data_IF_421661876558
#
_entry.id   IF_421661876558
#
_cell.length_a   1.000
_cell.length_b   1.000
_cell.length_c   1.000
_cell.angle_alpha   90.00
_cell.angle_beta   90.00
_cell.angle_gamma   90.00
#
_symmetry.space_group_name_H-M   'P 1'
#
loop_
_entity.id
_entity.type
_entity.pdbx_description
1 polymer ?
#
# COMPACT_ATOMS: atom_id res chain seq x y z
N UNK A 1 46.41 -37.31 -51.29
CA UNK A 1 45.12 -36.40 -51.68
C UNK A 1 44.55 -36.68 -50.43
N UNK A 2 44.23 -35.67 -49.59
CA UNK A 2 43.86 -34.28 -49.53
C UNK A 2 42.74 -33.94 -50.23
N UNK A 3 42.15 -32.83 -49.50
CA UNK A 3 40.91 -31.95 -49.62
C UNK A 3 39.39 -32.46 -49.59
N UNK A 4 38.64 -31.50 -49.47
CA UNK A 4 38.75 -30.92 -47.97
C UNK A 4 37.07 -30.81 -47.10
N UNK A 5 37.27 -30.88 -46.30
CA UNK A 5 35.83 -30.35 -44.96
C UNK A 5 35.02 -29.33 -46.02
N UNK A 6 33.80 -29.47 -46.20
CA UNK A 6 33.26 -28.03 -46.54
C UNK A 6 32.51 -27.27 -44.72
N UNK A 7 32.92 -26.09 -45.02
CA UNK A 7 32.98 -25.08 -43.88
C UNK A 7 31.46 -24.80 -44.54
N UNK A 8 30.72 -24.39 -43.50
CA UNK A 8 29.28 -23.37 -42.95
C UNK A 8 29.12 -22.95 -42.39
N UNK A 9 29.60 -22.10 -41.62
CA UNK A 9 28.83 -20.96 -41.20
C UNK A 9 28.12 -20.80 -40.14
N UNK A 10 28.26 -20.34 -38.64
CA UNK A 10 27.97 -19.75 -37.96
C UNK A 10 26.84 -18.77 -38.30
N UNK A 11 25.26 -18.20 -37.91
CA UNK A 11 24.19 -17.83 -37.67
C UNK A 11 23.98 -17.49 -36.49
N UNK A 12 24.20 -16.98 -35.63
CA UNK A 12 23.94 -16.35 -34.48
C UNK A 12 22.57 -15.40 -35.32
N UNK A 13 21.27 -15.99 -34.64
CA UNK A 13 20.63 -15.07 -35.06
C UNK A 13 19.99 -14.50 -33.78
N UNK A 14 20.60 -13.24 -33.45
CA UNK A 14 20.62 -12.71 -32.44
C UNK A 14 19.04 -11.83 -32.61
N UNK A 15 17.80 -12.30 -32.54
CA UNK A 15 16.97 -11.52 -32.70
C UNK A 15 17.04 -10.44 -31.58
N UNK A 16 17.00 -8.91 -32.68
CA UNK A 16 17.15 -7.78 -31.84
C UNK A 16 15.63 -7.83 -31.12
N UNK A 17 15.51 -7.20 -29.81
CA UNK A 17 14.52 -6.60 -29.09
C UNK A 17 14.35 -5.70 -29.81
N UNK A 18 13.37 -4.97 -30.64
CA UNK A 18 12.67 -3.49 -30.79
C UNK A 18 12.35 -3.37 -29.64
N UNK A 19 13.10 -1.96 -29.20
CA UNK A 19 12.29 -1.38 -28.15
C UNK A 19 11.09 -0.70 -29.00
N UNK A 20 9.80 -1.40 -28.66
CA UNK A 20 8.75 -1.00 -29.11
C UNK A 20 8.16 -0.05 -27.94
N UNK A 21 8.44 1.03 -28.17
CA UNK A 21 7.48 2.37 -26.89
C UNK A 21 5.90 1.85 -26.96
N UNK A 22 5.73 1.01 -26.04
CA UNK A 22 4.25 1.00 -25.64
C UNK A 22 3.09 1.94 -25.19
N UNK A 23 2.17 1.98 -26.25
CA UNK A 23 1.30 3.01 -25.04
C UNK A 23 0.54 2.83 -23.83
N UNK A 24 1.06 3.76 -22.87
CA UNK A 24 0.06 4.06 -21.86
C UNK A 24 -1.42 3.63 -21.91
N UNK A 25 -1.44 2.64 -20.60
CA UNK A 25 -2.89 1.72 -20.26
C UNK A 25 -2.81 2.08 -19.03
N UNK A 26 -3.95 2.46 -18.64
CA UNK A 26 -4.16 3.35 -17.50
C UNK A 26 -5.88 3.21 -16.73
N UNK A 27 -5.54 2.37 -16.04
CA UNK A 27 -6.85 1.90 -16.09
C UNK A 27 -7.50 1.88 -14.36
N UNK A 28 -7.10 1.61 -13.15
CA UNK A 28 -7.54 0.93 -11.91
C UNK A 28 -8.83 1.04 -11.18
N UNK A 29 -9.00 2.57 -11.28
CA UNK A 29 -10.11 3.38 -10.77
C UNK A 29 -11.01 3.61 -11.48
N UNK A 30 -11.14 3.52 -12.88
CA UNK A 30 -12.25 3.84 -13.84
C UNK A 30 -13.33 3.08 -13.17
N UNK A 31 -13.08 2.05 -12.99
CA UNK A 31 -14.05 0.52 -12.51
C UNK A 31 -14.98 1.62 -11.42
N UNK A 32 -14.61 2.73 -10.68
CA UNK A 32 -14.76 3.04 -9.15
C UNK A 32 -15.45 4.38 -9.39
N UNK A 33 -14.95 5.20 -10.95
CA UNK A 33 -15.24 5.99 -11.33
C UNK A 33 -16.72 6.16 -12.48
N UNK A 34 -17.08 4.86 -12.83
CA UNK A 34 -17.98 4.68 -14.01
C UNK A 34 -19.28 3.96 -12.92
N UNK A 35 -18.97 4.29 -11.71
CA UNK A 35 -19.96 4.07 -10.65
C UNK A 35 -20.87 5.64 -10.43
N UNK A 36 -20.21 6.19 -10.67
CA UNK A 36 -20.39 8.33 -9.92
C UNK A 36 -20.61 8.77 -11.32
N UNK A 37 -20.32 8.12 -12.85
CA UNK A 37 -20.30 8.58 -13.97
C UNK A 37 -21.90 8.99 -14.23
N UNK A 38 -22.51 7.11 -14.28
CA UNK A 38 -23.86 6.39 -13.86
C UNK A 38 -24.40 8.04 -13.59
N UNK A 39 -24.28 8.25 -12.22
CA UNK A 39 -25.52 9.30 -11.18
C UNK A 39 -25.28 10.06 -11.96
N UNK A 40 -24.19 10.98 -12.25
CA UNK A 40 -24.19 12.34 -13.00
C UNK A 40 -25.33 12.30 -14.56
N UNK A 41 -25.53 11.14 -15.38
CA UNK A 41 -26.22 11.18 -16.16
C UNK A 41 -27.13 10.91 -16.28
N UNK A 42 -27.50 10.02 -15.24
CA UNK A 42 -29.07 10.07 -14.56
C UNK A 42 -30.08 11.27 -14.20
N UNK A 43 -29.27 12.35 -13.35
CA UNK A 43 -30.09 13.00 -12.72
C UNK A 43 -29.59 14.25 -12.78
N UNK A 44 -28.45 14.54 -14.32
CA UNK A 44 -27.94 15.64 -15.46
C UNK A 44 -28.67 16.65 -15.40
N UNK A 45 -30.05 16.41 -15.89
CA UNK A 45 -31.43 17.43 -16.63
C UNK A 45 -31.64 18.05 -15.46
N UNK A 46 -31.52 17.60 -14.19
CA UNK A 46 -32.14 18.46 -13.38
C UNK A 46 -31.28 19.48 -12.20
N UNK A 47 -29.82 19.15 -12.17
CA UNK A 47 -29.03 19.61 -11.24
C UNK A 47 -28.12 20.79 -12.07
N UNK A 48 -28.35 21.27 -13.18
CA UNK A 48 -28.18 22.20 -14.10
C UNK A 48 -28.75 23.45 -12.74
N UNK A 49 -29.39 23.90 -11.86
CA UNK A 49 -30.14 24.82 -10.95
C UNK A 49 -29.50 25.12 -9.97
N UNK A 50 -28.48 24.10 -9.25
CA UNK A 50 -27.75 23.82 -8.17
C UNK A 50 -26.59 24.33 -8.50
N UNK A 51 -25.49 23.93 -9.61
CA UNK A 51 -24.43 24.19 -9.80
C UNK A 51 -23.88 25.25 -9.66
N UNK A 52 -24.56 26.77 -9.14
CA UNK A 52 -24.04 28.07 -9.70
C UNK A 52 -24.13 28.53 -8.21
N UNK A 53 -24.38 27.88 -7.26
CA UNK A 53 -24.80 27.98 -5.32
C UNK A 53 -23.11 27.39 -5.27
N UNK A 54 -23.64 26.01 -5.66
CA UNK A 54 -22.10 25.32 -4.29
C UNK A 54 -20.72 25.45 -4.74
N UNK A 55 -20.51 26.04 -6.44
CA UNK A 55 -18.96 26.53 -6.44
C UNK A 55 -18.72 27.82 -5.89
N UNK A 56 -19.68 28.31 -5.24
CA UNK A 56 -19.47 29.38 -4.60
C UNK A 56 -19.09 29.53 -2.83
N UNK A 57 -19.45 28.35 -2.43
CA UNK A 57 -19.54 27.88 -0.97
C UNK A 57 -18.64 26.92 -0.63
N UNK A 58 -17.59 26.43 -2.08
CA UNK A 58 -16.73 25.57 -1.85
C UNK A 58 -14.78 25.73 -2.16
N UNK A 59 -14.91 27.12 -2.52
CA UNK A 59 -13.44 27.97 -2.58
C UNK A 59 -12.64 27.59 -1.40
N UNK A 60 -13.09 28.37 -0.25
CA UNK A 60 -12.61 28.05 1.07
C UNK A 60 -12.05 26.92 2.25
N UNK A 61 -12.15 26.08 1.31
CA UNK A 61 -11.48 24.39 1.94
C UNK A 61 -10.42 24.11 1.26
N UNK A 62 -8.75 24.86 1.28
CA UNK A 62 -8.11 23.98 0.64
C UNK A 62 -7.88 22.33 1.07
N UNK A 63 -7.84 21.56 0.22
CA UNK A 63 -7.97 20.12 0.34
C UNK A 63 -7.36 19.51 -0.79
N UNK A 64 -6.67 18.47 -0.39
CA UNK A 64 -5.37 18.04 -0.97
C UNK A 64 -5.97 17.32 -2.58
N UNK A 65 -5.32 17.37 -3.44
CA UNK A 65 -5.96 16.44 -4.54
C UNK A 65 -5.45 14.45 -4.40
N UNK A 66 -5.39 14.47 -3.53
CA UNK A 66 -4.91 13.32 -2.57
C UNK A 66 -6.15 12.60 -1.87
N UNK A 67 -6.29 11.41 -2.27
CA UNK A 67 -7.92 10.62 -1.48
C UNK A 67 -6.38 9.21 -0.87
N UNK A 68 -6.95 8.88 0.80
CA UNK A 68 -6.48 7.68 1.03
C UNK A 68 -7.93 6.50 1.91
N UNK A 69 -7.59 5.49 1.62
CA UNK A 69 -8.53 4.90 1.94
C UNK A 69 -8.32 3.21 2.28
N UNK A 70 -8.68 2.54 3.10
CA UNK A 70 -8.60 1.10 3.31
C UNK A 70 -9.45 0.68 2.23
N UNK A 71 -9.76 -0.36 1.93
CA UNK A 71 -10.94 -1.36 0.69
C UNK A 71 -10.68 -2.55 1.89
N UNK A 72 -11.38 -3.34 2.34
CA UNK A 72 -11.81 -4.69 2.76
C UNK A 72 -12.85 -4.95 2.26
N UNK A 73 -12.76 -6.55 2.00
CA UNK A 73 -13.82 -7.36 1.83
C UNK A 73 -14.13 -8.62 2.59
N UNK A 74 -15.26 -8.39 2.98
CA UNK A 74 -15.77 -9.51 4.24
C UNK A 74 -15.88 -10.97 3.40
N UNK A 75 -15.62 -11.95 4.42
CA UNK A 75 -16.30 -13.25 4.06
C UNK A 75 -17.70 -13.66 4.16
N UNK A 76 -18.39 -14.57 3.37
CA UNK A 76 -19.72 -15.37 3.97
C UNK A 76 -19.48 -15.71 5.30
N UNK A 77 -20.29 -15.62 6.03
CA UNK A 77 -20.85 -16.12 7.56
C UNK A 77 -21.46 -17.41 7.37
N UNK A 78 -21.02 -18.67 7.82
CA UNK A 78 -21.56 -20.06 7.26
C UNK A 78 -22.04 -20.44 8.68
N UNK A 79 -23.55 -20.09 9.37
CA UNK A 79 -23.87 -20.79 10.26
C UNK A 79 -24.34 -22.72 10.31
N UNK A 80 -24.34 -22.66 9.11
CA UNK A 80 -24.09 -24.44 9.54
C UNK A 80 -23.70 -24.65 8.19
N UNK A 81 -23.77 -26.32 7.68
CA UNK A 81 -22.87 -26.83 6.46
C UNK A 81 -23.47 -26.34 5.54
N UNK A 82 -22.68 -25.60 4.33
CA UNK A 82 -23.33 -25.02 3.84
C UNK A 82 -24.34 -23.98 3.52
N UNK A 83 -24.79 -23.56 4.72
CA UNK A 83 -25.86 -22.51 5.65
C UNK A 83 -25.22 -21.07 5.53
N UNK A 84 -25.33 -20.26 4.33
CA UNK A 84 -24.86 -18.42 4.73
C UNK A 84 -26.00 -17.82 5.28
N UNK A 85 -25.39 -17.48 6.62
CA UNK A 85 -26.29 -16.38 7.48
C UNK A 85 -25.80 -15.06 7.28
N UNK A 86 -25.25 -14.61 6.48
CA UNK A 86 -24.85 -13.01 6.26
C UNK A 86 -23.25 -12.85 5.57
N UNK A 87 -23.13 -11.39 6.05
CA UNK A 87 -21.14 -11.46 5.64
C UNK A 87 -20.40 -11.55 7.53
N UNK A 88 -19.55 -12.01 7.10
CA UNK A 88 -18.62 -12.55 8.21
C UNK A 88 -18.33 -11.23 8.66
N UNK A 89 -17.42 -11.69 10.19
CA UNK A 89 -16.88 -10.72 10.60
C UNK A 89 -15.42 -10.50 10.38
N UNK A 90 -14.83 -11.16 9.65
CA UNK A 90 -13.68 -11.30 9.85
C UNK A 90 -13.44 -10.48 7.98
N UNK A 91 -12.31 -9.91 7.86
CA UNK A 91 -12.07 -9.39 6.36
C UNK A 91 -10.65 -10.47 6.29
N UNK A 92 -11.51 -10.56 4.86
CA UNK A 92 -10.46 -11.71 4.00
C UNK A 92 -9.11 -10.80 3.12
N UNK A 93 -9.69 -9.62 3.24
CA UNK A 93 -8.75 -9.01 2.02
C UNK A 93 -8.51 -7.45 2.77
N UNK A 94 -7.31 -6.88 3.05
CA UNK A 94 -7.44 -5.93 3.33
C UNK A 94 -6.39 -4.70 2.17
N UNK A 95 -6.84 -3.97 1.97
CA UNK A 95 -6.08 -2.95 0.55
C UNK A 95 -6.01 -1.63 1.33
N UNK A 96 -4.38 -0.77 1.62
CA UNK A 96 -4.70 0.68 1.72
C UNK A 96 -4.62 0.69 -0.08
N UNK A 97 -5.64 1.69 -0.30
CA UNK A 97 -5.79 2.19 -1.60
C UNK A 97 -5.05 3.75 -1.63
N UNK A 98 -4.26 4.29 -2.29
CA UNK A 98 -4.17 6.05 -2.45
C UNK A 98 -4.25 6.45 -3.50
N UNK A 99 -4.69 7.75 -3.42
CA UNK A 99 -4.97 7.97 -5.04
C UNK A 99 -4.71 9.61 -5.11
N UNK A 100 -3.74 9.21 -5.95
CA UNK A 100 -3.10 11.01 -6.49
C UNK A 100 -3.13 11.31 -7.66
N UNK A 101 -4.01 12.53 -8.13
CA UNK A 101 -4.33 12.80 -9.39
C UNK A 101 -4.42 11.79 -10.28
N UNK A 102 -3.59 10.99 -11.29
CA UNK A 102 -4.35 9.78 -12.41
C UNK A 102 -3.22 8.50 -11.58
N UNK A 103 -2.64 8.63 -10.57
CA UNK A 103 -2.12 7.38 -9.71
C UNK A 103 -2.66 6.53 -8.99
N UNK A 104 -3.09 5.27 -8.57
CA UNK A 104 -3.69 4.53 -7.35
C UNK A 104 -2.06 3.91 -7.32
N UNK A 105 -2.41 3.89 -5.91
CA UNK A 105 -1.52 3.10 -4.88
C UNK A 105 -1.94 2.11 -4.17
N UNK A 106 -1.83 0.79 -4.33
CA UNK A 106 -2.42 -0.32 -3.56
C UNK A 106 -1.60 -1.09 -2.99
N UNK A 107 -1.37 -0.97 -1.56
CA UNK A 107 -1.02 -1.72 -0.69
C UNK A 107 -1.85 -2.81 -0.19
N UNK A 108 -1.51 -4.31 -0.72
CA UNK A 108 -2.22 -5.53 -0.68
C UNK A 108 -1.35 -5.47 1.05
N UNK A 109 -2.48 -6.02 2.38
CA UNK A 109 -2.22 -6.30 3.64
C UNK A 109 -2.62 -7.98 4.00
N UNK A 110 -1.85 -8.92 4.10
CA UNK A 110 -1.89 -10.10 4.81
C UNK A 110 -3.00 -9.98 5.81
N UNK A 111 -4.09 -10.95 5.56
CA UNK A 111 -5.37 -10.83 6.31
C UNK A 111 -4.43 -11.28 8.31
N UNK A 112 -3.63 -12.44 7.77
CA UNK A 112 -2.96 -13.13 8.86
C UNK A 112 -1.72 -12.40 9.81
N UNK A 113 -1.54 -11.15 9.19
CA UNK A 113 -0.80 -10.55 9.72
C UNK A 113 -1.26 -10.15 11.16
N UNK A 114 -0.10 -10.21 12.35
CA UNK A 114 -0.35 -9.64 13.58
C UNK A 114 -0.73 -8.24 13.81
N UNK A 115 -1.04 -7.99 14.51
CA UNK A 115 -1.54 -6.38 14.57
C UNK A 115 -1.74 -6.15 16.22
N UNK A 116 -0.81 -5.54 17.17
CA UNK A 116 -1.02 -4.50 18.44
C UNK A 116 -0.94 -3.52 18.34
N UNK A 117 -2.24 -3.34 18.90
CA UNK A 117 -2.90 -1.96 19.07
C UNK A 117 -3.71 -1.48 19.97
N UNK A 118 -4.45 0.18 20.08
CA UNK A 118 -5.57 0.33 20.26
C UNK A 118 -6.31 0.49 18.79
N UNK A 119 -7.81 -0.37 19.46
CA UNK A 119 -9.03 -0.07 18.49
C UNK A 119 -10.19 0.58 19.54
N UNK A 120 -11.64 1.19 18.63
CA UNK A 120 -12.69 1.13 19.07
C UNK A 120 -12.84 0.55 20.68
N UNK A 121 -12.46 -0.46 20.69
CA UNK A 121 -13.08 -1.10 21.65
C UNK A 121 -12.25 -1.19 22.92
N UNK A 122 -11.51 -0.38 22.42
CA UNK A 122 -9.22 -0.59 23.37
C UNK A 122 -8.81 -1.63 22.84
N UNK A 123 -7.80 -1.95 24.06
CA UNK A 123 -6.49 -2.60 23.43
C UNK A 123 -6.65 -4.00 22.69
N UNK A 124 -6.08 -3.95 21.46
CA UNK A 124 -5.90 -5.83 20.69
C UNK A 124 -5.14 -6.27 20.63
N UNK A 125 -4.67 -7.55 20.62
CA UNK A 125 -3.46 -8.60 20.36
C UNK A 125 -3.89 -9.24 19.73
N UNK A 126 -3.78 -9.83 18.40
CA UNK A 126 -4.51 -10.50 17.42
C UNK A 126 -3.77 -10.54 16.18
N UNK A 127 -4.42 -10.91 14.52
CA UNK A 127 -4.27 -11.01 13.41
C UNK A 127 -5.55 -9.68 12.70
N UNK A 128 -4.93 -8.87 11.94
CA UNK A 128 -5.34 -8.10 11.16
C UNK A 128 -6.94 -7.95 11.10
N UNK A 129 -6.97 -9.25 9.97
CA UNK A 129 -8.40 -9.41 9.97
C UNK A 129 -9.40 -9.40 10.81
N UNK A 130 -9.64 -9.50 12.37
CA UNK A 130 -9.86 -9.79 13.27
C UNK A 130 -10.38 -8.61 13.76
N UNK A 131 -9.63 -7.50 13.34
CA UNK A 131 -9.97 -5.90 14.25
C UNK A 131 -11.10 -5.70 13.59
N UNK A 132 -11.66 -5.92 12.26
CA UNK A 132 -13.04 -5.07 11.95
C UNK A 132 -13.95 -6.04 12.70
N UNK A 133 -14.09 -7.11 13.11
CA UNK A 133 -14.77 -7.85 14.36
C UNK A 133 -14.89 -7.35 15.54
N UNK A 134 -14.02 -6.50 16.03
CA UNK A 134 -13.99 -5.72 17.03
C UNK A 134 -14.20 -4.17 17.34
N UNK A 135 -13.44 -3.49 16.28
CA UNK A 135 -13.52 -2.35 15.93
C UNK A 135 -14.55 -1.66 15.02
N UNK A 136 -14.90 -2.49 14.29
CA UNK A 136 -15.43 -2.62 12.88
C UNK A 136 -14.86 -1.72 11.85
N UNK A 137 -15.26 -0.80 10.79
CA UNK A 137 -14.85 -0.11 9.73
C UNK A 137 -13.26 0.95 10.26
N UNK A 138 -14.28 1.71 11.01
CA UNK A 138 -13.23 2.88 11.64
C UNK A 138 -11.92 2.07 12.05
N UNK A 139 -12.11 1.15 12.90
CA UNK A 139 -11.31 0.32 13.89
C UNK A 139 -9.80 -0.43 12.96
N UNK A 140 -10.51 -0.99 11.78
CA UNK A 140 -9.68 -1.34 10.75
C UNK A 140 -9.12 -0.33 10.08
N UNK A 141 -10.09 0.87 9.60
CA UNK A 141 -9.14 1.96 9.07
C UNK A 141 -7.79 2.61 9.79
N UNK A 142 -8.34 2.90 10.87
CA UNK A 142 -7.11 3.17 12.03
C UNK A 142 -5.65 1.88 11.84
N UNK A 143 -5.86 0.79 12.34
CA UNK A 143 -5.08 -0.52 12.36
C UNK A 143 -4.07 0.00 11.06
N UNK A 144 -4.60 -0.07 10.05
CA UNK A 144 -3.91 -0.20 8.69
C UNK A 144 -3.33 1.57 8.53
N UNK A 145 -4.18 2.69 9.41
CA UNK A 145 -2.61 4.02 9.70
C UNK A 145 -1.91 3.71 10.22
N UNK A 146 -2.03 3.20 11.53
CA UNK A 146 -0.82 2.58 12.28
C UNK A 146 -0.21 2.10 11.94
N UNK A 147 -0.43 0.72 11.22
CA UNK A 147 0.70 -0.02 10.41
C UNK A 147 1.77 0.32 9.17
N UNK A 148 0.85 1.38 8.59
CA UNK A 148 1.92 1.81 7.88
C UNK A 148 2.19 3.40 7.58
N UNK A 149 2.33 3.69 8.90
CA UNK A 149 2.48 5.50 9.46
C UNK A 149 1.89 6.40 8.78
N UNK A 150 1.05 6.21 7.99
CA UNK A 150 0.09 6.88 6.87
C UNK A 150 -0.98 7.39 7.32
N UNK A 151 -1.64 8.93 7.08
CA UNK A 151 -3.20 8.64 7.34
C UNK A 151 -3.54 8.07 6.39
N UNK A 152 -5.00 7.44 6.58
CA UNK A 152 -5.93 6.83 6.11
C UNK A 152 -7.57 7.49 6.05
N UNK A 153 -8.10 8.19 4.75
CA UNK A 153 -9.05 9.01 5.41
C UNK A 153 -10.26 8.42 5.43
N UNK A 154 -10.18 7.42 5.14
CA UNK A 154 -11.81 6.55 4.31
C UNK A 154 -11.74 4.87 4.52
N UNK A 155 -12.94 4.68 4.80
CA UNK A 155 -13.17 3.13 4.50
C UNK A 155 -14.25 2.68 3.72
N UNK A 156 -13.78 1.68 2.85
CA UNK A 156 -14.84 0.86 2.10
C UNK A 156 -14.87 -0.76 2.13
N UNK A 157 -15.70 -1.13 2.73
CA UNK A 157 -15.99 -2.43 3.28
C UNK A 157 -17.59 -3.10 2.55
N UNK A 158 -16.70 -4.36 1.21
CA UNK A 158 -17.68 -4.79 0.66
C UNK A 158 -17.37 -6.31 0.80
N UNK A 159 -18.70 -6.67 0.22
CA UNK A 159 -19.09 -8.33 0.24
C UNK A 159 -18.55 -9.29 -0.96
N UNK A 160 -18.27 -9.83 -1.39
CA UNK A 160 -18.05 -10.94 -2.32
C UNK A 160 -19.36 -10.94 -3.33
N UNK A 161 -20.25 -10.58 -2.93
CA UNK A 161 -21.93 -10.08 -4.04
C UNK A 161 -21.89 -8.40 -4.39
N UNK A 162 -20.85 -7.93 -3.85
CA UNK A 162 -20.44 -6.48 -4.64
C UNK A 162 -19.54 -7.05 -5.59
N UNK A 163 -18.07 -7.72 -5.60
CA UNK A 163 -17.61 -7.70 -6.40
C UNK A 163 -17.63 -8.78 -7.12
N UNK A 164 -19.14 -9.72 -7.32
CA UNK A 164 -19.50 -10.50 -8.23
C UNK A 164 -20.23 -9.54 -9.29
N UNK A 165 -20.62 -8.95 -8.87
CA UNK A 165 -21.60 -7.44 -9.65
C UNK A 165 -20.59 -6.96 -10.62
N UNK A 166 -19.83 -6.24 -9.74
CA UNK A 166 -18.65 -5.53 -10.24
C UNK A 166 -17.88 -5.87 -11.98
N UNK A 167 -17.40 -7.65 -11.04
CA UNK A 167 -16.84 -7.95 -12.35
C UNK A 167 -17.59 -8.26 -13.84
N UNK A 168 -19.11 -8.69 -13.43
CA UNK A 168 -20.14 -8.86 -14.18
C UNK A 168 -20.44 -7.13 -15.10
N UNK A 169 -20.30 -6.13 -14.37
CA UNK A 169 -20.61 -5.10 -15.39
C UNK A 169 -19.32 -4.85 -15.88
N UNK A 170 -18.21 -5.32 -16.33
CA UNK A 170 -17.38 -5.45 -17.49
C UNK A 170 -17.28 -6.57 -18.15
N UNK A 171 -18.36 -7.07 -18.58
CA UNK A 171 -18.60 -8.30 -18.88
C UNK A 171 -16.87 -9.27 -18.53
N UNK A 172 -16.96 -9.77 -17.21
CA UNK A 172 -15.82 -10.74 -16.63
C UNK A 172 -14.74 -10.37 -17.02
N UNK A 173 -13.61 -11.24 -16.56
CA UNK A 173 -12.41 -11.41 -16.81
C UNK A 173 -11.54 -12.08 -17.42
N UNK A 174 -10.89 -11.66 -18.48
CA UNK A 174 -9.97 -13.10 -18.92
C UNK A 174 -8.64 -13.03 -18.31
N UNK A 175 -8.19 -14.25 -17.74
CA UNK A 175 -7.01 -14.99 -17.36
C UNK A 175 -6.79 -15.92 -17.93
N UNK A 176 -5.02 -16.30 -18.02
CA UNK A 176 -4.42 -17.56 -18.39
C UNK A 176 -3.79 -18.95 -17.43
N UNK A 177 -4.48 -19.37 -17.20
CA UNK A 177 -4.55 -20.42 -16.37
C UNK A 177 -2.69 -21.48 -16.99
N UNK A 178 -1.58 -20.78 -15.68
CA UNK A 178 -0.52 -22.01 -16.35
C UNK A 178 -1.12 -23.74 -16.32
N UNK A 179 -2.22 -24.23 -14.84
CA UNK A 179 -2.29 -25.46 -14.99
C UNK A 179 -3.80 -25.13 -14.19
N UNK A 180 -4.30 -26.43 -14.64
CA UNK A 180 -5.59 -26.74 -14.04
C UNK A 180 -5.93 -26.22 -13.06
N UNK A 181 -6.86 -25.71 -11.93
CA UNK A 181 -7.26 -25.11 -10.74
C UNK A 181 -8.46 -25.83 -10.55
N UNK A 182 -8.50 -26.92 -9.66
CA UNK A 182 -9.45 -27.95 -9.12
C UNK A 182 -9.06 -27.58 -7.36
N UNK A 183 -9.95 -27.15 -7.30
CA UNK A 183 -10.75 -27.62 -5.54
C UNK A 183 -11.58 -27.82 -5.14
N UNK A 184 -12.08 -28.04 -3.99
CA UNK A 184 -13.34 -28.50 -3.60
C UNK A 184 -13.37 -28.43 -1.72
N UNK A 185 -13.63 -26.96 -1.38
CA UNK A 185 -13.78 -26.39 -0.02
C UNK A 185 -15.68 -27.49 -0.03
N UNK A 186 -15.74 -28.14 1.23
CA UNK A 186 -16.66 -28.43 1.77
C UNK A 186 -17.58 -28.08 2.80
N UNK A 187 -16.55 -27.55 3.77
CA UNK A 187 -17.67 -26.42 4.61
C UNK A 187 -18.15 -24.81 3.85
N UNK A 188 -17.33 -24.10 2.74
CA UNK A 188 -17.64 -23.11 2.32
C UNK A 188 -18.69 -23.56 0.59
N UNK A 189 -18.94 -24.77 0.38
CA UNK A 189 -19.79 -24.74 -0.59
C UNK A 189 -18.91 -24.82 -2.03
N UNK A 190 -17.74 -24.50 -1.92
CA UNK A 190 -17.33 -24.16 -3.03
C UNK A 190 -16.47 -24.97 -3.40
N UNK A 191 -16.86 -24.89 -5.21
CA UNK A 191 -16.14 -26.14 -6.43
C UNK A 191 -15.81 -25.05 -7.04
N UNK A 192 -14.19 -25.76 -7.59
CA UNK A 192 -13.52 -24.91 -8.60
C UNK A 192 -12.67 -25.89 -9.48
N UNK A 193 -13.12 -25.86 -10.47
CA UNK A 193 -12.40 -26.85 -11.84
C UNK A 193 -12.93 -25.64 -12.75
N UNK A 194 -11.10 -25.07 -13.02
CA UNK A 194 -11.21 -24.27 -14.38
C UNK A 194 -9.92 -24.91 -15.12
N UNK A 195 -9.79 -24.76 -16.34
CA UNK A 195 -8.77 -26.14 -17.38
C UNK A 195 -7.67 -25.08 -17.35
N UNK A 196 -6.56 -25.39 -17.59
CA UNK A 196 -5.32 -24.79 -18.40
C UNK A 196 -5.33 -24.31 -19.02
N UNK A 197 -4.80 -22.74 -19.55
CA UNK A 197 -5.16 -21.88 -20.84
C UNK A 197 -5.61 -20.77 -20.58
N UNK A 198 -6.25 -20.27 -21.44
CA UNK A 198 -7.41 -18.63 -21.56
C UNK A 198 -8.40 -19.11 -20.59
N UNK A 199 -9.05 -18.59 -20.08
CA UNK A 199 -10.04 -18.96 -19.33
C UNK A 199 -11.14 -17.38 -18.90
N UNK A 200 -12.36 -17.58 -20.13
CA UNK A 200 -13.12 -15.74 -19.33
C UNK A 200 -13.91 -16.48 -18.06
N UNK A 201 -13.81 -15.82 -16.97
CA UNK A 201 -14.23 -15.33 -15.60
C UNK A 201 -15.59 -14.44 -15.45
N UNK A 202 -16.73 -15.16 -15.28
CA UNK A 202 -17.65 -14.16 -14.60
C UNK A 202 -17.70 -13.82 -13.40
N UNK A 203 -18.40 -12.90 -12.99
CA UNK A 203 -18.52 -12.66 -11.90
C UNK A 203 -18.24 -13.14 -10.20
N UNK A 204 -18.94 -14.50 -10.96
CA UNK A 204 -19.15 -15.79 -9.57
C UNK A 204 -17.94 -16.90 -9.99
N UNK A 205 -16.96 -16.63 -11.33
CA UNK A 205 -15.77 -17.32 -11.66
C UNK A 205 -14.90 -16.54 -11.11
N UNK A 206 -14.90 -15.40 -11.18
CA UNK A 206 -13.61 -14.72 -10.75
C UNK A 206 -13.44 -14.58 -9.35
N UNK A 207 -14.78 -14.68 -8.12
CA UNK A 207 -14.74 -14.83 -6.89
C UNK A 207 -13.93 -16.60 -6.65
N UNK A 208 -14.81 -17.12 -7.75
CA UNK A 208 -13.87 -18.20 -7.40
C UNK A 208 -12.39 -18.57 -7.30
N UNK A 209 -11.99 -18.12 -8.40
CA UNK A 209 -10.41 -18.16 -8.60
C UNK A 209 -9.30 -16.95 -7.74
N UNK A 210 -10.72 -15.98 -7.19
CA UNK A 210 -9.35 -15.35 -5.81
C UNK A 210 -9.45 -15.79 -4.86
N UNK A 211 -10.74 -17.11 -4.76
CA UNK A 211 -10.78 -18.12 -3.54
C UNK A 211 -9.77 -19.19 -3.62
N UNK A 212 -9.35 -20.02 -4.19
CA UNK A 212 -8.20 -20.80 -4.59
C UNK A 212 -7.02 -20.82 -3.77
N UNK A 213 -6.90 -22.27 -3.17
CA UNK A 213 -5.71 -22.30 -1.87
C UNK A 213 -5.02 -23.75 -1.72
N UNK A 214 -4.79 -24.16 -3.05
CA UNK A 214 -4.19 -25.60 -3.21
C UNK A 214 -2.77 -25.51 -3.29
N UNK A 215 -2.04 -24.81 -3.26
CA UNK A 215 -0.38 -24.65 -2.73
C UNK A 215 0.23 -23.80 -1.31
N UNK A 216 1.42 -24.00 -1.22
CA UNK A 216 2.12 -23.84 -0.09
C UNK A 216 2.41 -21.86 -0.22
N UNK A 217 2.12 -21.59 0.61
CA UNK A 217 2.15 -19.30 0.12
C UNK A 217 0.64 -19.43 -0.24
N UNK A 218 -0.24 -20.20 -0.01
CA UNK A 218 -1.41 -20.05 -0.43
C UNK A 218 -2.53 -18.68 -0.86
N UNK A 219 -2.40 -17.82 0.27
CA UNK A 219 -2.64 -16.61 1.12
C UNK A 219 -2.13 -15.33 0.27
N UNK A 220 -0.22 -15.13 -0.22
CA UNK A 220 0.01 -14.34 -0.80
C UNK A 220 -0.65 -14.37 -2.24
N UNK A 221 -0.17 -15.84 -2.72
CA UNK A 221 -1.12 -16.11 -3.87
C UNK A 221 -2.60 -16.00 -4.02
N UNK A 222 -3.40 -15.73 -3.08
CA UNK A 222 -4.85 -15.10 -3.15
C UNK A 222 -4.94 -13.88 -3.60
N UNK A 223 -4.11 -13.08 -2.67
CA UNK A 223 -3.50 -11.49 -3.28
C UNK A 223 -3.42 -11.78 -3.86
N UNK A 224 -2.17 -12.06 -5.16
CA UNK A 224 -1.99 -11.81 -6.26
C UNK A 224 -3.23 -12.28 -7.01
N UNK A 225 -3.62 -13.27 -7.41
CA UNK A 225 -4.86 -13.45 -8.00
C UNK A 225 -6.05 -12.18 -7.96
N UNK A 226 -5.98 -11.77 -6.36
CA UNK A 226 -7.37 -10.28 -6.33
C UNK A 226 -6.72 -9.10 -7.17
N UNK A 227 -5.13 -9.07 -7.06
CA UNK A 227 -4.70 -7.82 -7.61
C UNK A 227 -5.07 -8.01 -9.26
N UNK A 228 -4.64 -9.51 -9.45
CA UNK A 228 -4.84 -9.98 -11.22
C UNK A 228 -5.98 -9.33 -11.54
N UNK A 229 -7.16 -9.77 -10.91
CA UNK A 229 -8.57 -9.74 -11.37
C UNK A 229 -8.87 -8.00 -11.06
N UNK A 230 -8.85 -7.47 -9.89
CA UNK A 230 -9.27 -5.72 -9.69
C UNK A 230 -8.32 -5.21 -11.39
N UNK A 231 -7.08 -5.42 -11.20
CA UNK A 231 -6.53 -5.13 -12.35
C UNK A 231 -7.35 -5.45 -13.64
N UNK A 232 -7.43 -6.19 -14.29
CA UNK A 232 -8.23 -6.85 -15.46
C UNK A 232 -9.79 -6.68 -15.71
N UNK A 233 -10.63 -6.62 -14.54
CA UNK A 233 -11.86 -6.06 -14.55
C UNK A 233 -12.13 -4.76 -14.93
N UNK A 234 -11.11 -4.20 -14.42
CA UNK A 234 -10.40 -2.08 -15.05
C UNK A 234 -10.49 -1.97 -15.92
N UNK A 235 -9.42 -2.97 -16.64
CA UNK A 235 -8.97 -2.65 -17.76
C UNK A 235 -10.05 -2.71 -18.91
N UNK A 236 -11.27 -3.52 -18.53
CA UNK A 236 -12.18 -3.79 -18.80
C UNK A 236 -13.00 -2.73 -18.97
N UNK A 237 -13.37 -1.88 -17.84
CA UNK A 237 -14.08 -1.05 -17.63
C UNK A 237 -13.59 0.12 -18.08
N UNK A 238 -12.84 0.60 -18.49
CA UNK A 238 -12.04 1.43 -19.39
C UNK A 238 -12.52 1.40 -20.74
N UNK A 239 -12.78 0.69 -21.40
CA UNK A 239 -13.43 0.66 -22.22
C UNK A 239 -14.39 1.14 -22.61
N UNK A 240 -14.64 2.41 -23.18
CA UNK A 240 -16.61 2.96 -23.40
C UNK A 240 -17.21 2.29 -23.64
N UNK A 241 -17.00 0.87 -24.18
CA UNK A 241 -18.24 -0.24 -24.87
C UNK A 241 -19.13 -0.94 -23.61
N UNK A 242 -18.52 -0.63 -22.17
CA UNK A 242 -19.10 -1.09 -20.80
C UNK A 242 -19.49 0.08 -20.29
N UNK A 243 -19.29 1.51 -20.75
CA UNK A 243 -19.62 2.91 -19.93
C UNK A 243 -21.38 2.92 -19.28
N UNK A 244 -22.03 2.65 -20.32
CA UNK A 244 -23.60 2.55 -20.46
C UNK A 244 -24.10 1.40 -19.31
N UNK A 245 -23.31 0.52 -19.13
CA UNK A 245 -23.89 -0.73 -17.86
C UNK A 245 -23.61 -0.69 -16.50
N UNK A 246 -22.35 0.35 -16.54
CA UNK A 246 -21.98 0.71 -15.05
C UNK A 246 -22.35 1.37 -14.40
N UNK A 247 -23.40 2.38 -14.73
CA UNK A 247 -23.98 2.76 -13.52
C UNK A 247 -25.14 2.02 -12.88
N UNK A 248 -26.05 1.27 -13.21
CA UNK A 248 -27.22 0.71 -12.70
C UNK A 248 -26.53 -0.64 -11.70
N UNK A 249 -25.41 -0.66 -12.18
CA UNK A 249 -24.38 -1.70 -11.37
C UNK A 249 -23.49 -1.24 -10.00
N UNK A 250 -23.48 0.35 -10.10
CA UNK A 250 -23.00 1.76 -9.58
C UNK A 250 -23.57 1.59 -8.04
N UNK A 251 -24.98 1.74 -8.75
CA UNK A 251 -25.83 2.15 -7.63
C UNK A 251 -26.38 0.98 -5.87
N UNK A 252 -26.36 -0.21 -7.22
CA UNK A 252 -26.49 -1.44 -6.54
C UNK A 252 -25.51 -1.79 -5.56
N UNK A 253 -24.16 -1.73 -6.01
CA UNK A 253 -22.88 -2.53 -5.08
C UNK A 253 -22.74 -0.66 -4.05
N UNK A 254 -23.18 0.52 -4.70
CA UNK A 254 -23.15 1.75 -3.32
C UNK A 254 -23.94 1.50 -2.31
N UNK A 255 -25.25 0.89 -2.40
CA UNK A 255 -25.97 0.76 -1.21
C UNK A 255 -25.82 -0.59 -0.72
N UNK A 256 -25.01 -1.13 -1.03
CA UNK A 256 -24.68 -2.20 -0.02
C UNK A 256 -23.14 -2.37 0.31
N UNK A 257 -22.11 -1.23 0.44
CA UNK A 257 -21.25 -0.72 0.65
C UNK A 257 -21.54 -0.39 2.22
N UNK A 258 -20.29 -0.74 3.10
CA UNK A 258 -20.41 0.27 4.30
C UNK A 258 -19.03 0.95 3.85
N UNK A 259 -19.39 2.29 4.38
CA UNK A 259 -18.28 3.14 3.68
C UNK A 259 -18.37 4.91 4.58
N UNK A 260 -17.45 5.44 4.63
CA UNK A 260 -17.19 6.55 5.13
C UNK A 260 -16.92 7.68 3.97
N UNK A 261 -16.50 6.91 2.85
CA UNK A 261 -16.28 8.08 2.22
C UNK A 261 -17.66 9.09 1.35
N UNK A 262 -17.47 10.25 1.15
CA UNK A 262 -19.04 10.90 0.99
C UNK A 262 -19.08 10.83 -0.95
N UNK A 263 -20.13 10.04 -1.60
CA UNK A 263 -20.76 10.07 -3.00
C UNK A 263 -20.23 11.63 -3.63
N UNK A 264 -20.08 12.73 -2.98
CA UNK A 264 -19.41 13.68 -3.57
C UNK A 264 -18.05 13.68 -3.73
N UNK A 265 -17.93 12.70 -2.93
CA UNK A 265 -15.52 13.06 -3.29
C UNK A 265 -15.42 11.75 -4.03
N UNK A 266 -16.41 10.76 -3.59
CA UNK A 266 -16.19 9.90 -5.20
C UNK A 266 -16.24 10.07 -6.12
N UNK A 267 -17.38 11.04 -6.62
CA UNK A 267 -17.33 11.98 -8.01
C UNK A 267 -16.53 12.67 -8.39
N UNK A 268 -15.24 13.22 -7.16
CA UNK A 268 -14.47 14.17 -7.60
C UNK A 268 -13.19 13.55 -8.29
N UNK A 269 -13.00 11.74 -7.98
CA UNK A 269 -11.99 11.11 -8.53
C UNK A 269 -12.16 11.38 -10.23
N UNK A 270 -13.40 11.01 -10.21
CA UNK A 270 -14.03 11.27 -12.12
C UNK A 270 -12.97 11.19 -13.11
N UNK A 271 -12.31 12.23 -13.48
CA UNK A 271 -11.54 13.45 -14.08
C UNK A 271 -10.14 12.39 -14.53
N UNK A 272 -9.69 12.11 -13.17
CA UNK A 272 -8.36 11.35 -12.68
C UNK A 272 -8.53 9.65 -13.54
N UNK A 273 -9.61 9.51 -13.60
CA UNK A 273 -9.73 7.66 -14.09
C UNK A 273 -9.22 7.08 -14.97
N UNK A 274 -9.52 8.25 -16.08
CA UNK A 274 -9.42 7.70 -17.36
C UNK A 274 -8.38 7.14 -17.54
N UNK A 275 -7.20 7.69 -17.11
CA UNK A 275 -5.83 8.06 -16.94
C UNK A 275 -4.84 7.64 -16.38
N UNK A 276 -5.68 6.20 -15.37
CA UNK A 276 -5.10 5.92 -13.72
C UNK A 276 -4.08 5.07 -13.52
N UNK A 277 -3.20 4.98 -13.37
CA UNK A 277 -1.81 3.74 -13.17
C UNK A 277 -2.44 3.02 -11.96
N UNK A 278 -1.78 2.31 -12.04
CA UNK A 278 -1.93 1.29 -10.65
C UNK A 278 -0.32 1.00 -10.18
N UNK A 279 -0.32 1.51 -8.97
CA UNK A 279 1.10 0.25 -8.76
C UNK A 279 0.62 -0.50 -7.71
N UNK A 280 0.53 -1.69 -7.36
CA UNK A 280 0.50 -2.50 -6.30
C UNK A 280 1.39 -3.26 -5.68
N UNK A 281 1.25 -3.33 -4.42
CA UNK A 281 2.52 -4.54 -3.94
C UNK A 281 2.08 -4.52 -2.80
N UNK A 282 2.53 -6.16 -2.11
CA UNK A 282 2.25 -6.52 -1.13
C UNK A 282 2.74 -5.93 0.13
N UNK A 283 2.38 -5.97 1.35
CA UNK A 283 3.38 -5.47 2.11
C UNK A 283 4.35 -6.59 2.97
N UNK A 284 5.75 -5.98 2.58
CA UNK A 284 6.66 -7.16 3.18
C UNK A 284 6.41 -7.48 4.53
N UNK A 285 6.94 -8.85 4.67
CA UNK A 285 6.11 -9.27 5.62
C UNK A 285 7.44 -10.64 6.22
N UNK A 286 7.42 -10.82 7.32
CA UNK A 286 8.32 -12.26 8.11
C UNK A 286 7.21 -12.96 8.70
N UNK A 287 7.73 -13.96 8.57
CA UNK A 287 7.04 -14.84 9.49
C UNK A 287 7.69 -15.00 10.95
N UNK A 288 6.69 -15.32 11.53
CA UNK A 288 6.99 -15.01 13.27
C UNK A 288 6.30 -16.15 14.19
N UNK A 289 6.41 -17.55 14.23
CA UNK A 289 5.70 -18.90 14.81
C UNK A 289 4.48 -19.16 13.68
N UNK A 290 3.27 -18.90 14.45
CA UNK A 290 1.79 -18.59 13.12
C UNK A 290 1.31 -17.46 12.97
N UNK A 291 2.38 -16.19 13.26
CA UNK A 291 1.67 -15.08 12.73
C UNK A 291 2.69 -14.57 11.24
N UNK A 292 2.24 -13.52 10.76
CA UNK A 292 3.39 -12.55 9.53
C UNK A 292 3.51 -11.18 10.79
N UNK A 293 4.97 -10.75 10.62
CA UNK A 293 4.83 -9.68 10.94
C UNK A 293 5.33 -8.81 9.91
N UNK A 294 5.31 -7.23 9.98
CA UNK A 294 5.97 -6.22 8.87
C UNK A 294 7.45 -6.74 9.36
N UNK A 295 7.91 -6.58 8.14
CA UNK A 295 9.20 -6.58 7.95
C UNK A 295 10.02 -5.39 8.23
N UNK A 296 10.59 -5.34 9.20
CA UNK A 296 11.13 -4.00 9.77
C UNK A 296 11.88 -3.04 9.24
N UNK A 297 13.02 -4.34 8.43
CA UNK A 297 13.83 -3.79 7.64
C UNK A 297 13.70 -3.34 6.29
N UNK A 298 12.29 -3.67 5.56
CA UNK A 298 11.67 -3.51 4.32
C UNK A 298 11.01 -2.27 4.26
N UNK A 299 9.78 -2.50 5.49
CA UNK A 299 8.62 -1.35 5.46
C UNK A 299 8.93 -0.04 5.27
N UNK A 300 10.18 0.83 6.01
CA UNK A 300 10.51 2.01 5.10
C UNK A 300 11.07 2.41 4.33
N UNK A 301 11.75 1.46 3.42
CA UNK A 301 11.49 1.68 1.74
C UNK A 301 10.71 1.47 1.40
N UNK A 302 9.70 0.61 1.74
CA UNK A 302 8.80 -0.01 0.93
C UNK A 302 7.51 1.41 0.85
N UNK A 303 7.42 1.87 2.16
CA UNK A 303 6.52 2.87 2.48
C UNK A 303 7.08 4.24 1.63
N UNK A 304 8.17 4.35 1.66
CA UNK A 304 9.21 5.86 0.95
C UNK A 304 8.80 6.02 -0.65
N UNK A 305 8.67 4.30 -1.09
CA UNK A 305 9.08 3.90 -2.28
C UNK A 305 7.70 3.94 -3.58
N UNK A 306 6.59 3.69 -2.48
CA UNK A 306 5.72 2.99 -2.79
C UNK A 306 4.60 4.80 -2.20
N UNK A 307 4.58 5.43 -1.46
CA UNK A 307 3.56 6.16 -1.16
C UNK A 307 4.42 7.54 -1.08
N UNK A 308 5.47 7.40 -1.51
CA UNK A 308 5.96 8.86 -2.14
C UNK A 308 5.65 9.74 -1.76
N UNK A 309 5.40 10.29 -0.40
CA UNK A 309 5.18 11.63 0.09
C UNK A 309 6.48 11.62 1.33
N UNK A 310 6.98 13.22 1.42
CA UNK A 310 8.13 13.95 1.94
C UNK A 310 9.33 13.65 1.82
N UNK A 311 10.34 14.33 1.67
CA UNK A 311 11.65 14.60 2.00
C UNK A 311 12.00 14.04 3.32
N UNK A 312 10.97 13.89 4.33
CA UNK A 312 11.36 13.38 5.91
C UNK A 312 10.97 11.74 5.45
N UNK A 313 10.22 11.64 4.72
CA UNK A 313 10.10 9.47 4.78
C UNK A 313 11.29 9.32 3.99
N UNK A 314 11.69 9.68 2.82
CA UNK A 314 13.04 9.10 2.36
C UNK A 314 14.02 9.39 3.31
N UNK A 315 14.12 10.48 4.18
CA UNK A 315 15.47 10.58 5.52
C UNK A 315 14.52 9.31 6.32
N UNK A 316 13.41 9.24 6.68
CA UNK A 316 13.24 8.18 8.08
C UNK A 316 13.70 6.72 7.17
N UNK A 317 13.57 6.51 6.30
CA UNK A 317 13.97 4.77 5.69
C UNK A 317 15.71 4.86 5.51
N UNK A 318 16.10 6.46 4.84
CA UNK A 318 17.48 5.93 5.34
C UNK A 318 18.31 5.98 6.86
N UNK A 319 17.63 6.47 7.62
CA UNK A 319 17.32 6.47 9.12
C UNK A 319 17.40 5.05 9.42
N UNK A 320 16.54 4.37 8.88
CA UNK A 320 16.41 2.81 9.51
C UNK A 320 17.08 2.31 9.24
N UNK A 321 16.96 2.08 7.45
CA UNK A 321 18.35 1.57 6.45
C UNK A 321 19.69 1.18 7.47
N UNK A 322 19.83 2.65 7.74
CA UNK A 322 21.31 2.81 8.45
C UNK A 322 21.68 2.18 9.46
N UNK A 323 20.48 1.52 10.54
CA UNK A 323 20.77 0.81 11.93
C UNK A 323 20.50 -0.64 11.03
N UNK A 324 19.88 -0.98 10.42
CA UNK A 324 20.38 -2.52 9.66
C UNK A 324 21.37 -2.46 9.19
N UNK A 325 22.20 -1.26 9.10
CA UNK A 325 23.53 -1.67 8.36
C UNK A 325 24.49 -1.37 9.61
N UNK A 326 24.06 -1.59 10.82
CA UNK A 326 25.07 -1.64 12.16
C UNK A 326 25.59 -0.78 12.40
N UNK A 327 25.10 0.70 11.77
CA UNK A 327 25.53 2.24 12.49
C UNK A 327 25.26 2.94 13.63
N UNK A 328 26.27 2.78 14.40
CA UNK A 328 25.29 3.33 15.98
C UNK A 328 25.82 5.08 16.17
N UNK A 329 24.50 5.18 16.62
CA UNK A 329 24.19 6.70 16.88
C UNK A 329 23.84 6.98 18.29
N UNK A 330 24.36 8.10 18.80
CA UNK A 330 24.92 8.91 19.92
C UNK A 330 23.40 9.85 19.56
N UNK A 331 22.77 10.08 21.15
CA UNK A 331 22.68 11.38 21.53
C UNK A 331 23.11 11.84 22.90
N UNK A 332 23.76 12.62 22.45
CA UNK A 332 24.25 13.37 23.85
C UNK A 332 23.59 14.68 24.27
N UNK A 333 23.17 14.39 25.49
CA UNK A 333 22.39 15.83 26.34
C UNK A 333 23.03 16.53 27.23
N UNK A 334 23.70 17.61 26.52
CA UNK A 334 24.51 18.72 27.20
C UNK A 334 23.40 19.90 27.22
N UNK A 335 22.26 19.67 27.24
CA UNK A 335 20.93 20.76 27.03
C UNK A 335 21.16 21.36 28.78
N UNK A 336 21.15 20.58 29.75
CA UNK A 336 21.03 20.80 31.30
C UNK A 336 19.74 20.45 31.70
N UNK A 337 18.67 20.02 30.91
CA UNK A 337 17.41 20.22 30.94
C UNK A 337 17.02 18.88 30.63
N UNK A 338 17.21 17.93 30.72
CA UNK A 338 16.80 16.82 29.58
C UNK A 338 16.24 16.25 29.08
N UNK A 339 16.46 17.12 27.42
CA UNK A 339 15.99 17.06 26.17
C UNK A 339 16.21 15.65 25.40
N UNK A 340 17.50 14.89 25.91
CA UNK A 340 17.58 13.88 24.76
C UNK A 340 16.53 12.68 25.54
N UNK A 341 15.84 12.64 26.62
CA UNK A 341 14.67 11.85 26.78
C UNK A 341 13.01 11.78 25.65
N UNK A 342 12.87 13.48 25.50
CA UNK A 342 12.22 13.88 24.59
C UNK A 342 12.44 13.81 23.41
N UNK A 343 13.63 14.16 22.93
CA UNK A 343 13.85 14.09 21.60
C UNK A 343 13.94 12.44 21.15
N UNK A 344 13.94 11.31 21.85
CA UNK A 344 14.20 9.95 21.83
C UNK A 344 12.88 9.63 21.77
N UNK A 345 11.90 9.78 22.26
CA UNK A 345 10.26 9.66 22.63
C UNK A 345 9.76 10.30 21.30
N UNK A 346 10.37 11.59 20.82
CA UNK A 346 9.76 12.06 19.42
C UNK A 346 10.19 10.51 18.22
N UNK A 347 11.34 10.35 18.25
CA UNK A 347 12.18 9.36 17.31
C UNK A 347 10.88 7.71 17.44
N UNK A 348 10.79 7.81 18.31
CA UNK A 348 9.76 5.99 18.43
C UNK A 348 8.14 7.24 18.29
N UNK A 349 7.94 8.19 18.65
CA UNK A 349 6.50 8.33 18.19
C UNK A 349 6.21 8.66 15.88
N UNK A 350 7.35 8.88 15.60
CA UNK A 350 7.90 8.99 14.51
C UNK A 350 7.99 7.60 13.82
N UNK A 351 8.24 6.43 14.69
CA UNK A 351 8.49 5.10 13.85
C UNK A 351 10.01 4.87 13.76
N UNK A 352 10.81 5.80 14.07
CA UNK A 352 12.31 5.65 13.76
C UNK A 352 13.15 5.16 14.92
N UNK A 353 14.14 4.16 14.66
CA UNK A 353 14.96 3.73 15.58
C UNK A 353 15.71 4.74 16.49
N UNK A 354 14.89 4.60 17.75
CA UNK A 354 15.45 5.53 19.23
C UNK A 354 16.93 5.20 19.57
N UNK A 355 17.97 7.03 18.93
CA UNK A 355 19.37 6.47 19.46
C UNK A 355 19.46 6.67 20.24
N UNK A 356 21.29 5.80 21.36
CA UNK A 356 21.46 5.72 22.60
C UNK A 356 21.71 7.14 23.16
N UNK A 357 20.71 7.25 24.40
CA UNK A 357 20.92 8.79 24.78
C UNK A 357 21.83 8.65 25.94
N UNK A 358 22.33 9.93 26.00
CA UNK A 358 23.15 10.02 27.41
C UNK A 358 23.64 11.59 27.52
N UNK A 359 23.78 11.18 29.06
CA UNK A 359 23.95 12.70 29.39
C UNK A 359 25.31 13.20 29.83
N UNK A 360 25.72 14.34 28.91
CA UNK A 360 26.92 15.07 29.17
C UNK A 360 26.75 16.38 30.10
N UNK A 361 28.06 16.92 29.99
CA UNK A 361 28.14 18.30 30.82
C UNK A 361 27.47 19.41 30.13
N UNK A 362 26.62 19.83 30.76
CA UNK A 362 25.91 21.04 30.22
C UNK A 362 26.48 22.14 29.81
N UNK A 363 26.86 22.57 28.37
CA UNK A 363 27.35 23.33 27.41
C UNK A 363 27.50 23.01 26.14
N UNK A 364 27.64 24.01 24.99
CA UNK A 364 27.91 24.01 24.14
C UNK A 364 27.03 24.24 22.99
N UNK A 365 26.81 24.11 21.88
CA UNK A 365 25.96 24.74 21.21
C UNK A 365 25.11 23.03 19.87
N UNK A 366 23.99 23.00 19.97
CA UNK A 366 23.44 21.82 19.48
C UNK A 366 23.87 21.41 17.99
N UNK A 367 24.42 20.37 17.64
CA UNK A 367 24.89 19.89 16.51
C UNK A 367 25.05 18.48 16.25
N UNK A 368 25.41 17.89 15.09
CA UNK A 368 25.42 16.78 14.01
C UNK A 368 26.70 16.60 14.13
N UNK A 369 27.51 15.71 14.45
CA UNK A 369 28.74 14.91 14.64
C UNK A 369 28.82 13.73 13.59
N UNK A 370 29.83 13.67 12.79
CA UNK A 370 30.05 12.90 12.10
C UNK A 370 31.84 12.18 11.71
N UNK A 371 32.00 11.28 11.32
CA UNK A 371 33.82 11.06 11.23
C UNK A 371 34.05 11.56 10.41
N UNK A 372 35.10 12.43 9.75
CA UNK A 372 36.02 12.79 8.55
C UNK A 372 36.79 11.72 7.89
N UNK A 373 35.94 10.63 6.85
CA UNK A 373 36.91 10.12 6.28
C UNK A 373 35.83 8.79 6.55
N UNK A 374 36.05 8.02 5.40
CA UNK A 374 36.17 7.57 3.91
C UNK A 374 34.99 7.43 3.21
N UNK A 375 35.28 8.26 1.99
CA UNK A 375 34.35 7.80 0.54
C UNK A 375 35.08 7.17 0.03
N UNK A 376 34.98 5.92 -0.26
CA UNK A 376 35.71 4.84 -1.47
C UNK A 376 35.34 5.23 -2.68
N UNK A 377 35.62 6.24 -3.67
CA UNK A 377 35.44 6.02 -5.08
C UNK A 377 33.82 6.71 -4.88
N UNK A 378 33.97 8.37 -4.23
CA UNK A 378 33.10 8.87 -4.95
C UNK A 378 31.56 9.57 -4.59
N UNK A 379 31.51 8.37 -3.30
CA UNK A 379 30.11 8.46 -3.12
C UNK A 379 30.28 8.91 -1.43
N UNK A 380 29.17 9.12 -1.00
CA UNK A 380 29.08 9.25 0.47
C UNK A 380 29.62 8.18 1.42
N UNK A 381 30.64 8.47 1.99
CA UNK A 381 30.07 7.54 3.13
C UNK A 381 28.55 6.89 4.14
N UNK A 382 28.03 5.91 4.42
CA UNK A 382 27.12 5.75 5.07
C UNK A 382 26.35 6.46 6.46
N UNK A 383 27.70 6.70 7.25
CA UNK A 383 27.63 7.22 8.06
C UNK A 383 27.27 9.11 8.17
N UNK A 384 28.17 9.14 6.72
CA UNK A 384 27.75 10.62 6.28
C UNK A 384 26.55 11.26 5.90
N UNK A 385 26.06 9.96 5.06
CA UNK A 385 24.71 10.47 4.98
C UNK A 385 23.57 10.35 5.77
N UNK A 386 23.75 9.47 6.94
CA UNK A 386 23.18 9.57 8.06
C UNK A 386 23.03 10.54 9.19
N UNK A 387 24.51 11.22 9.10
CA UNK A 387 24.47 12.64 9.70
C UNK A 387 23.46 14.06 9.11
N UNK A 388 24.26 13.76 7.63
CA UNK A 388 23.21 14.88 7.24
C UNK A 388 21.75 14.43 7.32
N UNK A 389 20.89 13.26 6.91
CA UNK A 389 19.41 13.25 7.26
C UNK A 389 19.00 13.51 8.96
N UNK A 390 19.96 13.56 9.81
CA UNK A 390 19.69 13.87 11.04
C UNK A 390 19.77 15.04 11.29
N UNK A 391 21.02 15.93 10.53
CA UNK A 391 20.82 17.42 10.37
C UNK A 391 19.55 18.23 9.98
N UNK A 392 19.28 17.52 8.78
CA UNK A 392 18.38 17.79 8.15
C UNK A 392 17.08 17.93 9.30
N UNK A 393 16.46 17.05 10.01
CA UNK A 393 15.47 16.21 10.60
C UNK A 393 15.26 17.18 11.92
N UNK A 394 16.65 17.89 12.59
CA UNK A 394 16.66 18.14 13.72
C UNK A 394 17.20 19.58 13.25
N UNK A 395 17.34 20.33 12.18
CA UNK A 395 17.51 21.65 12.10
C UNK A 395 18.55 22.00 12.69
N UNK A 396 19.87 20.99 12.76
CA UNK A 396 21.12 21.38 13.20
C UNK A 396 22.19 21.51 12.59
N UNK A 397 23.53 22.26 12.66
CA UNK A 397 24.07 22.00 11.76
C UNK A 397 25.04 20.93 11.63
N UNK A 398 25.47 20.53 10.65
CA UNK A 398 26.61 19.10 10.82
C UNK A 398 28.07 19.64 10.93
N UNK A 399 28.53 18.74 11.57
CA UNK A 399 30.02 19.71 11.52
C UNK A 399 30.72 18.04 11.60
N UNK A 400 31.39 17.72 10.59
CA UNK A 400 33.16 16.60 10.58
C UNK A 400 33.77 16.68 12.03
N UNK A 401 34.40 15.50 12.38
CA UNK A 401 35.49 15.64 13.25
C UNK A 401 36.38 14.45 12.99
N UNK A 402 37.77 14.43 12.96
CA UNK A 402 38.61 13.39 13.11
C UNK A 402 38.33 11.70 13.81
N UNK A 403 38.19 12.33 14.86
CA UNK A 403 37.32 11.38 16.21
C UNK A 403 36.18 11.67 16.83
N UNK A 404 35.13 11.20 16.76
CA UNK A 404 33.91 11.24 17.66
C UNK A 404 34.43 10.79 19.08
N UNK A 405 33.73 11.42 19.37
CA UNK A 405 33.86 11.15 21.86
C UNK A 405 32.66 11.60 21.84
N UNK A 406 32.09 10.21 22.73
CA UNK A 406 32.21 9.02 22.84
C UNK A 406 33.00 8.32 22.05
N UNK A 407 33.59 6.83 21.69
CA UNK A 407 33.97 6.13 20.81
C UNK A 407 33.11 5.18 21.08
N UNK A 408 33.37 4.61 19.38
CA UNK A 408 32.06 3.76 19.24
C UNK A 408 30.89 3.72 18.64
N UNK A 409 30.42 5.10 18.47
CA UNK A 409 29.53 6.02 16.96
C UNK A 409 30.40 6.23 16.30
N UNK A 410 29.30 6.35 15.19
CA UNK A 410 29.68 6.68 13.76
C UNK A 410 28.88 8.02 13.60
N UNK A 411 27.63 8.42 14.36
CA UNK A 411 26.68 9.99 14.19
C UNK A 411 27.26 10.18 15.51
N UNK A 412 27.29 11.23 16.77
CA UNK A 412 26.84 12.13 17.85
C UNK A 412 25.83 13.35 17.46
N UNK A 413 24.75 13.13 17.96
CA UNK A 413 23.89 14.41 17.85
C UNK A 413 24.02 15.12 19.32
N UNK A 414 24.28 16.39 19.23
CA UNK A 414 24.30 17.07 20.86
C UNK A 414 23.39 17.91 20.78
N UNK A 415 22.76 17.84 22.07
CA UNK A 415 21.82 18.89 22.14
C UNK A 415 22.75 19.95 23.30
N UNK A 416 22.36 21.12 22.78
CA UNK A 416 22.91 22.73 23.70
C UNK A 416 21.91 22.76 24.09
N UNK A 417 22.44 23.77 25.07
CA UNK A 417 21.23 24.69 26.16
C UNK A 417 20.77 25.19 25.34
N UNK A 418 19.04 25.59 25.02
CA UNK A 418 18.56 26.68 24.19
C UNK A 418 18.15 27.71 24.51
#
# INVERSE_FOLDING_TARGET
MAQPPSRHRTRSSAWAYGRRSGPRLSLVLLGLALLTLAFALAYGPQINKTRAGLLGEYQNRGLSEELSLVVAARDTEYCGYHTACGPGLRTDTIFYIRLRGSEATVVAIPRDLRYVGETPKGYFEGKINTVYERGGAEGLRLAVSELLGVPVEHHVILTFEAVMKLVNAVDGVDVVLPYPMKYTDRAAGLYIDFPAGPVHLDGKDAVKYMRFRRWEGSDLGRLDRIKEVMGLALRKAQNPRYWSRLPGVASAVWNSLETSLASSEALRLLPNLRNLTLKSATLPTLEEGNSLIPDPAAMPSFVAGLLGQTADAEVMARLVQAEALGLKTLLLDQSGTGQGERYRQGFIEMGLPPPEVQLGEAGGSSVVLVRSGVSVVGRESPAFVLARDYADLLHLPLQTRIRLEPRGYDVIIVLGPT
#
